data_IF_089426915195
#
_entry.id   IF_089426915195
#
_cell.length_a   1.000
_cell.length_b   1.000
_cell.length_c   1.000
_cell.angle_alpha   90.00
_cell.angle_beta   90.00
_cell.angle_gamma   90.00
#
_symmetry.space_group_name_H-M   'P 1'
#
loop_
_entity.id
_entity.type
_entity.pdbx_description
1 polymer ?
#
# COMPACT_ATOMS: atom_id res chain seq x y z
N UNK A 1 13.15 -11.59 -19.29
CA UNK A 1 12.56 -11.48 -18.04
C UNK A 1 12.90 -12.96 -17.69
N UNK A 2 12.80 -13.94 -17.71
CA UNK A 2 12.86 -15.49 -17.26
C UNK A 2 13.91 -15.24 -16.22
N UNK A 3 15.30 -15.00 -16.50
CA UNK A 3 16.52 -14.83 -15.79
C UNK A 3 16.23 -13.69 -14.45
N UNK A 4 15.19 -13.11 -14.65
CA UNK A 4 15.04 -12.48 -12.87
C UNK A 4 14.40 -12.84 -12.25
N UNK A 5 13.04 -13.70 -12.72
CA UNK A 5 12.22 -14.46 -11.78
C UNK A 5 12.63 -15.81 -11.34
N UNK A 6 13.91 -16.15 -11.72
CA UNK A 6 14.88 -17.09 -11.04
C UNK A 6 15.41 -16.54 -9.34
N UNK A 7 15.96 -15.06 -9.22
CA UNK A 7 15.89 -14.77 -8.24
C UNK A 7 14.87 -14.73 -7.09
N UNK A 8 14.77 -15.63 -6.20
CA UNK A 8 13.65 -16.08 -5.21
C UNK A 8 13.58 -14.57 -4.42
N UNK A 9 14.53 -13.94 -4.04
CA UNK A 9 14.37 -12.99 -3.50
C UNK A 9 13.53 -12.05 -4.51
N UNK A 10 13.83 -11.42 -5.52
CA UNK A 10 13.16 -11.15 -6.63
C UNK A 10 11.48 -11.25 -6.57
N UNK A 11 11.65 -12.85 -6.98
CA UNK A 11 10.26 -13.11 -7.23
C UNK A 11 9.24 -12.80 -6.29
N UNK A 12 9.24 -13.00 -4.31
CA UNK A 12 8.97 -12.89 -3.67
C UNK A 12 8.84 -11.67 -3.55
N UNK A 13 9.37 -10.13 -3.68
CA UNK A 13 8.93 -8.90 -3.46
C UNK A 13 8.13 -8.48 -4.80
N UNK A 14 8.35 -9.30 -5.97
CA UNK A 14 7.80 -9.04 -7.33
C UNK A 14 6.13 -9.70 -6.86
N UNK A 15 5.77 -10.63 -6.77
CA UNK A 15 4.86 -11.39 -6.24
C UNK A 15 3.70 -10.54 -4.65
N UNK A 16 4.48 -9.79 -3.60
CA UNK A 16 3.88 -9.70 -2.92
C UNK A 16 3.53 -8.28 -3.36
N UNK A 17 4.23 -7.34 -4.00
CA UNK A 17 3.59 -6.07 -4.49
C UNK A 17 2.37 -6.51 -5.74
N UNK A 18 2.73 -7.57 -6.12
CA UNK A 18 1.29 -7.71 -7.75
C UNK A 18 -0.13 -8.09 -6.36
N UNK A 19 0.03 -8.67 -5.26
CA UNK A 19 -0.80 -9.32 -4.35
C UNK A 19 -1.07 -8.19 -3.81
N UNK A 20 -0.45 -6.97 -3.12
CA UNK A 20 -0.51 -5.98 -2.56
C UNK A 20 -1.32 -4.69 -3.23
N UNK A 21 -1.29 -4.54 -4.65
CA UNK A 21 -1.55 -3.72 -5.52
C UNK A 21 -2.66 -3.92 -5.71
N UNK A 22 -3.35 -5.35 -6.41
CA UNK A 22 -4.13 -5.92 -6.29
C UNK A 22 -5.64 -5.85 -4.79
N UNK A 23 -4.85 -6.17 -3.89
CA UNK A 23 -5.91 -5.77 -2.43
C UNK A 23 -6.01 -3.89 -2.88
N UNK A 24 -5.33 -3.30 -2.40
CA UNK A 24 -5.26 -1.88 -2.68
C UNK A 24 -6.33 -1.45 -2.92
N UNK A 25 -6.28 -2.06 -4.43
CA UNK A 25 -7.42 -1.69 -5.70
C UNK A 25 -8.86 -2.14 -5.10
N UNK A 26 -9.04 -3.12 -4.91
CA UNK A 26 -10.53 -3.78 -3.89
C UNK A 26 -10.72 -2.90 -2.93
N UNK A 27 -10.13 -2.71 -2.10
CA UNK A 27 -9.91 -1.83 -0.55
C UNK A 27 -10.59 -0.75 -1.07
N UNK A 28 -9.86 0.29 -1.97
CA UNK A 28 -10.25 1.92 -2.76
C UNK A 28 -11.33 2.05 -3.09
N UNK A 29 -11.98 0.83 -3.98
CA UNK A 29 -13.55 0.82 -4.53
C UNK A 29 -14.36 0.32 -2.85
N UNK A 30 -14.26 -0.90 -2.56
CA UNK A 30 -14.88 -1.13 -1.76
C UNK A 30 -15.18 0.06 -0.52
N UNK A 31 -13.79 0.42 -0.31
CA UNK A 31 -14.05 1.76 0.83
C UNK A 31 -15.04 2.81 0.14
N UNK A 32 -14.66 3.52 -0.86
CA UNK A 32 -15.04 4.09 -1.51
C UNK A 32 -16.98 4.45 -1.41
N UNK A 33 -17.30 2.92 -2.14
CA UNK A 33 -18.49 2.30 -1.58
C UNK A 33 -19.42 2.81 -0.47
N UNK A 34 -18.67 2.07 0.72
CA UNK A 34 -19.36 1.86 1.82
C UNK A 34 -19.49 3.36 2.41
N UNK A 35 -18.18 4.37 2.12
CA UNK A 35 -18.22 5.29 2.52
C UNK A 35 -19.59 6.61 2.23
N UNK A 36 -19.67 6.19 0.99
CA UNK A 36 -21.13 6.47 0.25
C UNK A 36 -22.51 6.09 0.66
N UNK A 37 -22.47 4.37 0.91
CA UNK A 37 -23.49 3.97 1.28
C UNK A 37 -23.46 4.31 3.50
N UNK A 38 -22.76 4.32 3.96
CA UNK A 38 -23.06 4.97 5.26
C UNK A 38 -22.94 6.74 5.32
N UNK A 39 -22.29 7.15 5.00
CA UNK A 39 -22.55 8.40 4.92
C UNK A 39 -23.87 9.06 4.13
N UNK A 40 -24.16 8.29 3.01
CA UNK A 40 -25.28 8.62 1.84
C UNK A 40 -25.07 10.43 1.17
N UNK A 41 -24.11 10.33 1.55
CA UNK A 41 -23.66 11.69 0.31
C UNK A 41 -22.19 12.18 -0.32
N UNK A 42 -22.43 12.57 -1.35
CA UNK A 42 -21.04 13.02 -2.17
C UNK A 42 -19.69 14.18 -1.31
N UNK A 43 -20.49 14.62 -0.40
CA UNK A 43 -19.41 14.92 0.54
C UNK A 43 -18.87 14.58 1.03
N UNK A 44 -19.48 13.04 1.87
CA UNK A 44 -18.33 12.14 2.64
C UNK A 44 -17.36 11.56 1.38
N UNK A 45 -17.36 11.10 -0.11
CA UNK A 45 -16.96 10.71 -0.70
C UNK A 45 -15.56 11.47 -0.79
N UNK A 46 -15.98 12.72 -1.36
CA UNK A 46 -15.25 13.65 -1.94
C UNK A 46 -14.07 13.84 -0.79
N UNK A 47 -14.70 13.65 0.84
CA UNK A 47 -13.46 13.76 2.10
C UNK A 47 -12.77 12.68 2.12
N UNK A 48 -13.16 11.00 1.59
CA UNK A 48 -12.92 9.85 1.95
C UNK A 48 -11.45 10.38 0.58
N UNK A 49 -12.15 11.06 -0.61
CA UNK A 49 -10.80 10.99 -1.49
C UNK A 49 -10.14 11.62 -1.35
N UNK A 50 -10.27 13.05 -0.77
CA UNK A 50 -9.19 13.86 -0.21
C UNK A 50 -8.31 13.10 1.04
N UNK A 51 -8.53 12.39 2.02
CA UNK A 51 -7.94 11.83 3.23
C UNK A 51 -7.10 10.42 2.69
N UNK A 52 -7.18 9.90 1.60
CA UNK A 52 -6.73 9.05 0.91
C UNK A 52 -5.36 9.69 -0.08
N UNK A 53 -5.81 11.16 -0.76
CA UNK A 53 -4.81 11.60 -1.22
C UNK A 53 -3.72 12.12 -0.30
N UNK A 54 -4.25 12.56 0.69
CA UNK A 54 -3.44 14.16 1.29
C UNK A 54 -2.11 13.49 2.01
N UNK A 55 -1.80 11.92 2.29
CA UNK A 55 -0.80 11.62 2.86
C UNK A 55 0.18 11.44 2.24
N UNK A 56 0.12 11.22 1.00
CA UNK A 56 1.45 11.99 0.07
C UNK A 56 2.17 12.90 -0.18
N UNK A 57 1.52 14.08 -0.07
CA UNK A 57 2.51 14.96 0.76
C UNK A 57 3.53 14.85 1.65
N UNK A 58 3.40 13.67 2.38
CA UNK A 58 4.66 13.12 3.23
C UNK A 58 5.17 12.13 3.00
N UNK A 59 5.08 12.02 1.27
CA UNK A 59 5.91 10.86 0.80
C UNK A 59 7.33 10.92 1.20
N UNK A 60 8.21 12.79 1.06
CA UNK A 60 9.40 12.57 1.58
C UNK A 60 10.05 12.44 2.63
N UNK A 61 8.66 12.31 3.31
CA UNK A 61 9.83 11.59 4.83
C UNK A 61 9.93 10.15 4.80
N UNK A 62 9.72 9.43 3.77
CA UNK A 62 10.23 8.37 3.49
C UNK A 62 11.55 7.49 3.18
N UNK A 63 12.17 9.13 2.65
CA UNK A 63 13.79 8.63 2.24
C UNK A 63 14.63 8.66 3.53
N UNK A 64 14.41 9.71 4.12
CA UNK A 64 15.25 9.60 5.50
C UNK A 64 14.94 8.44 6.41
N UNK A 65 13.56 7.97 6.27
CA UNK A 65 13.23 7.00 7.33
C UNK A 65 13.87 5.58 6.72
N UNK A 66 13.92 4.89 5.15
CA UNK A 66 14.46 4.04 4.56
C UNK A 66 16.06 4.02 4.74
N UNK A 67 16.71 5.18 5.27
CA UNK A 67 17.84 5.20 4.91
C UNK A 67 18.52 4.83 6.51
N UNK A 68 17.54 4.96 7.05
CA UNK A 68 17.64 4.42 8.89
C UNK A 68 17.22 3.34 8.95
N UNK A 69 17.00 2.76 8.22
CA UNK A 69 15.65 1.03 8.73
C UNK A 69 15.98 0.35 8.01
N UNK A 70 16.15 -0.83 8.16
CA UNK A 70 16.46 -1.99 7.33
C UNK A 70 14.88 -2.03 6.48
N UNK A 71 15.21 -2.10 5.48
CA UNK A 71 13.39 -2.06 4.32
C UNK A 71 13.05 -2.80 4.08
N UNK A 72 13.45 -4.27 4.16
CA UNK A 72 12.66 -5.50 4.47
C UNK A 72 11.75 -5.65 5.65
N UNK A 73 11.90 -5.14 6.73
CA UNK A 73 11.43 -5.16 7.72
C UNK A 73 10.52 -4.29 7.87
N UNK A 74 10.73 -2.50 7.29
CA UNK A 74 10.34 -1.58 6.59
C UNK A 74 8.56 -2.13 5.99
N UNK A 75 9.21 -2.70 5.25
CA UNK A 75 8.32 -3.45 3.68
C UNK A 75 7.13 -4.43 4.63
N UNK A 76 7.83 -5.05 5.26
CA UNK A 76 6.87 -6.19 6.21
C UNK A 76 6.01 -5.66 6.95
N UNK A 77 6.39 -4.20 7.93
CA UNK A 77 6.07 -4.00 8.96
C UNK A 77 5.01 -3.25 8.49
N UNK A 78 5.25 -2.31 6.94
CA UNK A 78 3.76 -1.40 6.84
C UNK A 78 2.63 -2.27 6.54
N UNK A 79 3.01 -3.28 5.55
CA UNK A 79 1.93 -4.42 5.17
C UNK A 79 1.25 -4.80 6.26
N UNK A 80 1.84 -5.63 7.21
CA UNK A 80 1.04 -6.15 8.47
C UNK A 80 0.01 -4.55 9.11
N UNK A 81 0.61 -3.62 9.22
CA UNK A 81 -0.18 -2.55 9.92
C UNK A 81 -1.30 -2.48 9.05
N UNK A 82 -0.87 -2.52 7.50
CA UNK A 82 -1.81 -2.02 6.73
C UNK A 82 -2.99 -2.87 6.67
N UNK A 83 -3.10 -4.42 6.69
CA UNK A 83 -3.61 -5.63 7.10
C UNK A 83 -4.86 -5.64 8.39
N UNK A 84 -4.05 -5.15 9.59
CA UNK A 84 -4.76 -4.80 10.54
C UNK A 84 -5.69 -3.99 10.99
N UNK A 85 -5.20 -3.01 10.15
CA UNK A 85 -6.02 -1.28 9.51
C UNK A 85 -7.31 -1.67 8.89
N UNK A 86 -6.83 -2.48 7.88
CA UNK A 86 -8.25 -2.84 6.77
C UNK A 86 -9.27 -4.24 7.66
N UNK A 87 -8.77 -5.25 8.52
CA UNK A 87 -9.22 -5.70 9.13
C UNK A 87 -10.60 -5.27 10.02
N UNK A 88 -9.97 -3.97 10.68
CA UNK A 88 -10.62 -3.16 11.89
C UNK A 88 -12.59 -3.07 11.43
N UNK A 89 -12.57 -2.59 9.86
CA UNK A 89 -13.65 -2.38 9.18
C UNK A 89 -14.77 -3.15 9.20
N UNK A 90 -14.35 -4.74 8.49
CA UNK A 90 -15.04 -5.66 8.91
C UNK A 90 -15.20 -5.68 10.37
N UNK A 91 -14.60 -5.90 11.06
CA UNK A 91 -14.64 -6.47 12.34
C UNK A 91 -15.68 -5.38 13.43
N UNK A 92 -15.49 -3.73 13.33
CA UNK A 92 -16.45 -3.07 13.40
C UNK A 92 -18.11 -3.02 12.99
N UNK A 93 -18.04 -3.92 11.50
CA UNK A 93 -19.20 -3.80 11.08
C UNK A 93 -19.98 -5.21 11.81
N UNK A 94 -19.09 -6.65 12.18
CA UNK A 94 -19.21 -7.58 12.63
C UNK A 94 -20.08 -7.28 14.47
N UNK A 95 -18.92 -5.68 14.96
CA UNK A 95 -19.74 -5.42 16.21
C UNK A 95 -20.82 -4.66 16.33
N UNK A 96 -21.39 -3.97 15.48
CA UNK A 96 -22.28 -2.50 15.21
C UNK A 96 -22.21 -1.83 15.84
N UNK A 97 -20.68 -1.19 15.39
CA UNK A 97 -19.88 0.28 15.77
C UNK A 97 -20.32 0.57 14.75
N UNK A 98 -19.89 -0.09 13.22
CA UNK A 98 -19.28 0.66 12.12
C UNK A 98 -20.03 1.90 11.61
N UNK A 99 -19.29 3.03 11.62
CA UNK A 99 -20.16 4.16 10.92
C UNK A 99 -19.05 4.94 9.59
N UNK A 100 -19.22 5.94 9.38
CA UNK A 100 -18.96 6.78 8.18
C UNK A 100 -17.62 7.42 9.22
N UNK A 101 -17.79 8.19 10.05
CA UNK A 101 -16.71 8.66 11.04
C UNK A 101 -15.51 7.66 10.77
N UNK A 102 -15.66 6.24 11.37
CA UNK A 102 -14.46 5.24 11.59
C UNK A 102 -13.80 4.73 10.65
N UNK A 103 -14.15 4.78 9.73
CA UNK A 103 -13.63 4.42 7.81
C UNK A 103 -12.71 5.67 7.60
N UNK A 104 -13.36 7.15 7.58
CA UNK A 104 -12.25 7.94 7.24
C UNK A 104 -11.43 8.15 8.20
N UNK A 105 -11.46 7.74 9.52
CA UNK A 105 -10.57 7.78 10.77
C UNK A 105 -9.31 6.80 10.20
N UNK A 106 -9.81 5.99 9.53
CA UNK A 106 -8.62 4.53 9.28
C UNK A 106 -7.98 4.96 8.10
N UNK A 107 -8.97 4.90 6.79
CA UNK A 107 -8.24 5.60 5.52
C UNK A 107 -6.98 6.27 5.45
N UNK A 108 -7.04 6.88 5.54
CA UNK A 108 -5.51 8.08 5.73
C UNK A 108 -4.27 7.39 6.31
N UNK A 109 -4.92 6.28 7.06
CA UNK A 109 -3.27 5.64 7.76
C UNK A 109 -2.97 4.92 6.95
N UNK A 110 -4.06 4.09 6.22
CA UNK A 110 -4.22 3.12 5.61
C UNK A 110 -3.24 3.78 4.39
N UNK A 111 -3.35 4.99 3.76
CA UNK A 111 -2.65 5.39 2.84
C UNK A 111 -0.94 5.84 3.25
N UNK A 112 -1.14 6.31 4.62
CA UNK A 112 0.02 7.01 5.05
C UNK A 112 1.01 5.22 4.75
N UNK A 113 0.68 4.49 5.05
CA UNK A 113 1.56 3.18 5.39
C UNK A 113 2.08 2.96 3.59
N UNK A 114 0.97 2.53 3.05
CA UNK A 114 1.30 2.89 1.23
C UNK A 114 2.75 3.27 0.68
N UNK A 115 2.17 4.70 1.27
CA UNK A 115 3.50 5.11 0.68
C UNK A 115 4.81 5.14 0.19
N UNK A 116 5.24 4.10 1.88
CA UNK A 116 6.58 3.81 2.24
C UNK A 116 6.95 3.28 0.90
N UNK A 117 5.75 2.07 0.43
CA UNK A 117 6.39 1.07 -0.23
C UNK A 117 7.17 1.37 -1.93
N UNK A 118 6.59 1.94 -2.57
CA UNK A 118 7.34 2.46 -3.83
C UNK A 118 9.01 2.98 -3.55
N UNK A 119 9.25 3.89 -2.47
CA UNK A 119 10.15 4.13 -2.28
C UNK A 119 11.20 3.46 -2.15
N UNK A 120 10.89 2.48 -0.70
CA UNK A 120 11.34 1.26 -0.65
C UNK A 120 11.61 -0.13 -1.29
N UNK A 121 10.66 -0.11 -2.19
CA UNK A 121 10.86 -1.25 -3.54
C UNK A 121 11.90 -0.67 -4.13
N UNK A 122 11.89 0.46 -4.92
CA UNK A 122 12.59 1.34 -5.56
C UNK A 122 14.03 1.14 -5.10
N UNK A 123 14.75 1.19 -3.47
CA UNK A 123 15.59 0.77 -2.81
C UNK A 123 16.13 -0.50 -2.92
N UNK A 124 15.58 -1.27 -2.72
CA UNK A 124 15.77 -2.90 -2.68
C UNK A 124 16.07 -3.85 -3.74
N UNK A 125 15.59 -2.85 -5.52
CA UNK A 125 15.10 -3.50 -6.27
C UNK A 125 17.47 -3.88 -6.66
N UNK A 126 17.67 -2.74 -6.71
CA UNK A 126 19.36 -2.69 -6.83
C UNK A 126 20.48 -3.11 -6.56
N UNK A 127 20.40 -3.71 -4.72
CA UNK A 127 20.15 -4.96 -4.37
C UNK A 127 19.77 -6.52 -4.32
N UNK A 128 19.01 -6.98 -5.35
CA UNK A 128 18.05 -8.25 -5.06
C UNK A 128 19.13 -8.51 -6.90
N UNK A 129 19.52 -7.59 -7.60
CA UNK A 129 19.85 -8.02 -8.91
C UNK A 129 20.89 -7.31 -9.53
N UNK A 130 21.46 -7.81 -10.17
CA UNK A 130 23.24 -7.41 -11.30
C UNK A 130 22.20 -6.38 -11.85
N UNK A 131 23.42 -5.31 -11.91
CA UNK A 131 23.23 -4.14 -13.01
C UNK A 131 22.42 -4.30 -14.35
N UNK A 132 23.19 -5.67 -14.77
CA UNK A 132 22.70 -6.16 -16.10
C UNK A 132 20.94 -6.68 -16.34
N UNK A 133 20.47 -6.64 -15.00
CA UNK A 133 19.30 -7.32 -15.05
C UNK A 133 18.29 -6.00 -14.53
N UNK A 134 19.01 -5.01 -13.97
CA UNK A 134 18.02 -3.64 -13.51
C UNK A 134 16.80 -3.17 -14.24
N UNK A 135 17.15 -2.96 -15.97
CA UNK A 135 15.89 -2.43 -16.50
C UNK A 135 14.89 -3.72 -16.62
N UNK A 136 15.38 -5.20 -16.91
CA UNK A 136 14.50 -6.22 -16.71
C UNK A 136 13.59 -6.82 -15.54
N UNK A 137 14.04 -5.99 -14.27
CA UNK A 137 13.52 -5.93 -13.35
C UNK A 137 12.46 -5.21 -12.98
N UNK A 138 12.79 -3.64 -13.78
CA UNK A 138 12.22 -2.65 -12.97
C UNK A 138 11.22 -2.56 -14.47
N UNK A 139 11.09 -3.30 -15.59
CA UNK A 139 10.44 -3.61 -16.28
C UNK A 139 8.99 -4.51 -15.95
N UNK A 140 9.87 -6.04 -15.18
CA UNK A 140 8.52 -6.17 -14.42
C UNK A 140 7.90 -5.80 -13.50
N UNK A 141 8.31 -5.08 -12.76
CA UNK A 141 7.68 -3.94 -11.67
C UNK A 141 7.15 -2.75 -11.61
N UNK A 142 6.97 -2.69 -12.92
CA UNK A 142 5.47 -1.63 -13.92
C UNK A 142 4.56 -2.22 -14.08
N UNK A 143 4.64 -3.78 -14.02
CA UNK A 143 3.03 -4.52 -14.00
C UNK A 143 2.84 -4.58 -13.07
N UNK A 144 3.63 -4.61 -11.70
CA UNK A 144 3.02 -4.56 -10.22
C UNK A 144 2.58 -3.76 -9.58
N UNK A 145 2.76 -2.41 -10.17
CA UNK A 145 2.15 -0.92 -10.10
C UNK A 145 0.88 -0.68 -10.49
#
# INVERSE_FOLDING_TARGET
MMSVLKNMNFLKLFSGRITTNAGDSIYYVAAMWLVYELGGSAFYTGLAGFLTLMPQVFQFLTGPIIDRVSIRKLLTFSQVIQAILILFIPIAHLLDVLNVTLVLLVMPFISLLNQIAYPATSAVIPLLLPKEQLTKGNSLMSFAY
#
